data_IF_228540202499
#
_entry.id   IF_228540202499
#
_cell.length_a   1.000
_cell.length_b   1.000
_cell.length_c   1.000
_cell.angle_alpha   90.00
_cell.angle_beta   90.00
_cell.angle_gamma   90.00
#
_symmetry.space_group_name_H-M   'P 1'
#
loop_
_entity.id
_entity.type
_entity.pdbx_description
1 polymer ?
#
# COMPACT_ATOMS: atom_id res chain seq x y z
N UNK A 1 21.35 3.74 -25.91
CA UNK A 1 21.47 5.07 -26.17
C UNK A 1 20.92 4.74 -27.73
N UNK A 2 20.86 6.40 -28.29
CA UNK A 2 19.53 6.32 -29.36
C UNK A 2 20.43 5.34 -30.64
N UNK A 3 19.93 4.62 -31.81
CA UNK A 3 18.36 5.14 -31.44
C UNK A 3 17.26 4.28 -30.53
N UNK A 4 18.02 3.52 -29.75
CA UNK A 4 17.48 2.15 -29.19
C UNK A 4 16.44 2.93 -27.52
N UNK A 5 17.13 4.50 -27.40
CA UNK A 5 16.41 5.00 -26.43
C UNK A 5 14.51 4.50 -26.32
N UNK A 6 13.97 4.04 -24.91
CA UNK A 6 12.68 3.72 -24.43
C UNK A 6 12.41 4.74 -23.12
N UNK A 7 11.70 5.02 -23.27
CA UNK A 7 10.97 5.27 -22.04
C UNK A 7 9.33 4.70 -21.47
N UNK A 8 9.47 4.51 -20.39
CA UNK A 8 8.17 3.87 -19.77
C UNK A 8 7.92 4.76 -18.69
N UNK A 9 6.44 5.08 -18.35
CA UNK A 9 5.76 4.92 -17.03
C UNK A 9 5.14 3.52 -16.25
N UNK A 10 6.08 3.50 -14.97
CA UNK A 10 5.54 2.67 -14.34
C UNK A 10 4.48 3.13 -13.20
N UNK A 11 3.35 2.65 -13.03
CA UNK A 11 2.82 3.32 -12.11
C UNK A 11 2.68 2.19 -10.89
N UNK A 12 3.41 3.16 -9.65
CA UNK A 12 3.55 1.82 -8.33
C UNK A 12 2.55 3.02 -7.35
N UNK A 13 1.49 1.94 -7.21
CA UNK A 13 0.04 1.92 -6.06
C UNK A 13 0.62 0.82 -5.09
N UNK A 14 0.24 1.10 -3.81
CA UNK A 14 -0.03 -0.35 -3.02
C UNK A 14 -0.47 -1.51 -4.04
N UNK A 15 0.58 -1.87 -3.47
CA UNK A 15 0.25 -3.64 -4.28
C UNK A 15 -0.58 -4.30 -3.48
N UNK A 16 -1.13 -4.23 -2.24
CA UNK A 16 -1.93 -4.78 -1.63
C UNK A 16 -1.61 -6.38 -1.42
N UNK A 17 -0.61 -6.26 -0.83
CA UNK A 17 0.62 -7.86 -0.70
C UNK A 17 -0.43 -8.79 0.16
N UNK A 18 -0.23 -10.12 -0.22
CA UNK A 18 -1.25 -10.98 0.62
C UNK A 18 -0.27 -10.98 2.08
N UNK A 19 0.86 -11.45 1.98
CA UNK A 19 1.53 -10.93 3.36
C UNK A 19 2.62 -9.58 3.65
N UNK A 20 1.53 -9.07 4.12
CA UNK A 20 2.07 -7.61 4.06
C UNK A 20 3.18 -6.85 5.76
N UNK A 21 3.76 -6.74 5.29
CA UNK A 21 4.52 -6.34 6.11
C UNK A 21 4.33 -5.12 7.20
N UNK A 22 3.48 -3.81 6.55
CA UNK A 22 2.93 -3.18 6.86
C UNK A 22 1.85 -3.31 7.73
N UNK A 23 1.50 -4.82 8.13
CA UNK A 23 0.08 -4.81 8.43
C UNK A 23 0.88 -5.25 10.24
N UNK A 24 1.90 -6.01 9.80
CA UNK A 24 2.74 -6.62 10.86
C UNK A 24 3.44 -5.77 11.95
N UNK A 25 4.05 -4.67 10.96
CA UNK A 25 4.62 -3.74 11.91
C UNK A 25 3.96 -2.79 12.81
N UNK A 26 2.65 -3.07 12.52
CA UNK A 26 1.64 -1.88 13.24
C UNK A 26 1.17 -2.09 14.98
N UNK A 27 1.83 -1.22 15.69
CA UNK A 27 1.47 -1.37 17.03
C UNK A 27 0.34 -1.38 17.48
N UNK A 28 -0.66 -0.51 16.80
CA UNK A 28 -1.85 -0.64 17.19
C UNK A 28 -3.23 -1.59 16.57
N UNK A 29 -2.61 -2.25 15.67
CA UNK A 29 -3.54 -2.75 14.50
C UNK A 29 -4.43 -1.69 13.92
N UNK A 30 -3.79 -0.56 13.28
CA UNK A 30 -4.86 0.07 12.74
C UNK A 30 -4.58 -0.01 11.23
N UNK A 31 -3.48 -0.57 10.67
CA UNK A 31 -3.34 -1.45 9.71
C UNK A 31 -3.66 -2.46 9.61
N UNK A 32 -4.44 -3.38 8.96
CA UNK A 32 -5.23 -4.37 8.63
C UNK A 32 -5.24 -4.82 7.47
N UNK A 33 -5.76 -5.92 6.63
CA UNK A 33 -6.02 -6.68 5.68
C UNK A 33 -7.42 -7.34 6.28
N UNK A 34 -8.09 -6.62 4.76
CA UNK A 34 -9.36 -6.81 4.94
C UNK A 34 -10.04 -8.71 4.75
N UNK A 35 -10.21 -9.26 5.32
CA UNK A 35 -10.52 -10.85 4.97
C UNK A 35 -11.31 -11.10 3.98
N UNK A 36 -12.53 -9.96 3.62
CA UNK A 36 -13.68 -10.30 2.80
C UNK A 36 -12.98 -9.53 1.88
N UNK A 37 -12.39 -8.44 1.33
CA UNK A 37 -12.31 -8.17 -0.13
C UNK A 37 -10.23 -8.23 -0.28
N UNK A 38 -9.78 -8.79 0.71
CA UNK A 38 -8.65 -8.75 0.97
C UNK A 38 -7.06 -7.30 0.71
N UNK A 39 -8.20 -6.24 1.11
CA UNK A 39 -7.55 -4.81 0.71
C UNK A 39 -7.06 -4.63 1.90
N UNK A 40 -6.03 -3.83 1.60
CA UNK A 40 -5.25 -3.55 3.20
C UNK A 40 -5.58 -2.02 3.41
N UNK A 41 -6.62 -1.87 4.80
CA UNK A 41 -6.92 -0.75 5.59
C UNK A 41 -6.61 0.21 5.96
N UNK A 42 -6.23 1.53 6.90
CA UNK A 42 -6.01 1.67 8.24
C UNK A 42 -6.64 2.81 8.37
N UNK A 43 -7.36 2.11 9.80
CA UNK A 43 -8.35 3.13 10.90
C UNK A 43 -7.41 4.24 10.98
N UNK A 44 -8.13 5.30 10.64
CA UNK A 44 -7.52 6.51 11.24
C UNK A 44 -7.66 6.54 12.33
N UNK A 45 -8.95 6.30 13.16
CA UNK A 45 -8.87 6.49 14.58
C UNK A 45 -8.31 5.58 15.59
N UNK A 46 -7.75 4.53 15.08
CA UNK A 46 -6.27 3.91 15.78
C UNK A 46 -5.62 4.34 15.44
N UNK A 47 -5.15 4.74 14.61
CA UNK A 47 -3.91 4.84 13.82
C UNK A 47 -2.90 6.43 14.59
N UNK A 48 -1.85 5.65 14.86
CA UNK A 48 -1.34 6.98 15.91
C UNK A 48 -0.12 8.07 15.15
N UNK A 49 -0.02 7.47 14.00
CA UNK A 49 1.33 8.17 12.93
C UNK A 49 2.26 8.44 13.17
N UNK A 50 2.72 6.78 13.57
CA UNK A 50 4.14 6.07 13.62
C UNK A 50 4.71 5.72 12.87
N UNK A 51 4.65 6.13 11.25
CA UNK A 51 5.21 5.43 10.19
C UNK A 51 5.91 4.48 10.12
N UNK A 52 5.26 3.45 11.25
CA UNK A 52 6.11 2.46 10.81
C UNK A 52 6.09 1.39 9.94
N UNK A 53 4.66 1.54 9.49
CA UNK A 53 4.00 0.92 8.03
C UNK A 53 4.55 1.28 6.81
N UNK A 54 4.86 3.01 6.79
CA UNK A 54 5.38 3.24 5.24
C UNK A 54 7.13 2.81 5.40
N UNK A 55 7.79 2.81 6.79
CA UNK A 55 9.13 2.26 6.82
C UNK A 55 9.40 0.68 5.94
N UNK A 56 8.09 -0.17 6.96
CA UNK A 56 8.27 -1.40 6.18
C UNK A 56 7.77 -1.56 4.92
N UNK A 57 7.21 -0.76 4.07
CA UNK A 57 6.36 -0.77 3.22
C UNK A 57 7.60 -0.98 1.58
N UNK A 58 8.45 -2.14 1.10
CA UNK A 58 9.18 -2.04 0.22
C UNK A 58 8.46 -1.42 -1.39
N UNK A 59 7.19 -0.43 -1.23
CA UNK A 59 6.73 -0.20 -2.09
C UNK A 59 6.43 1.27 -2.02
N UNK A 60 6.88 1.82 -0.86
CA UNK A 60 6.78 3.04 -0.27
C UNK A 60 4.96 4.24 -0.50
N UNK A 61 4.03 3.06 -0.75
CA UNK A 61 2.49 3.12 -0.96
C UNK A 61 1.89 3.72 0.11
N UNK A 62 2.53 4.08 1.94
CA UNK A 62 2.10 4.55 2.49
C UNK A 62 2.44 5.95 2.55
N UNK A 63 1.32 6.92 3.23
CA UNK A 63 1.89 8.33 2.87
C UNK A 63 1.41 8.68 4.53
N UNK A 64 2.14 9.97 4.85
CA UNK A 64 1.95 10.73 6.23
C UNK A 64 1.00 11.59 5.29
N UNK A 65 -0.24 11.73 6.58
CA UNK A 65 -1.12 12.84 6.41
C UNK A 65 -0.77 14.18 7.66
N UNK A 66 -0.33 14.85 7.16
CA UNK A 66 0.06 15.88 7.86
C UNK A 66 -0.91 16.75 8.80
N UNK A 67 -1.76 17.08 8.38
CA UNK A 67 -3.38 17.59 8.45
C UNK A 67 -4.13 16.69 10.00
N UNK A 68 -4.39 15.69 9.61
CA UNK A 68 -5.03 14.31 10.68
C UNK A 68 -3.39 14.31 11.24
N UNK A 69 -3.00 14.12 10.68
CA UNK A 69 -1.01 13.29 12.17
C UNK A 69 -1.80 11.58 11.35
N UNK A 70 -2.30 10.72 10.91
CA UNK A 70 -2.47 9.63 10.58
C UNK A 70 -1.67 9.10 8.87
N UNK A 71 -1.83 7.87 9.18
CA UNK A 71 -1.18 7.68 7.94
C UNK A 71 -2.40 7.28 7.22
N UNK A 72 -1.81 7.26 5.97
CA UNK A 72 -2.93 6.96 4.47
C UNK A 72 -2.15 6.39 3.57
N UNK A 73 -2.99 5.49 2.82
CA UNK A 73 -3.14 5.22 1.60
C UNK A 73 -4.24 4.46 0.67
N UNK A 74 -3.77 3.78 -0.53
CA UNK A 74 -4.95 3.75 -1.30
C UNK A 74 -5.60 2.93 -0.55
N UNK A 75 -6.88 2.57 -0.63
CA UNK A 75 -7.88 2.17 0.14
C UNK A 75 -8.79 0.91 -1.15
N UNK A 76 -8.28 0.76 -2.20
CA UNK A 76 -9.14 0.31 -3.67
C UNK A 76 -9.88 0.77 -4.03
N UNK A 77 -10.28 2.06 -3.04
CA UNK A 77 -11.93 3.31 -3.28
C UNK A 77 -12.75 1.98 -3.23
N UNK A 78 -13.02 1.91 -1.92
CA UNK A 78 -13.85 1.00 -0.99
C UNK A 78 -15.47 1.78 -1.38
N UNK A 79 -15.28 3.24 -1.15
CA UNK A 79 -16.43 3.67 -1.57
C UNK A 79 -17.24 3.63 -2.46
N UNK A 80 -16.03 3.55 -3.81
CA UNK A 80 -17.18 3.69 -4.99
C UNK A 80 -17.29 2.04 -5.36
N UNK A 81 -16.52 1.12 -4.83
CA UNK A 81 -16.58 -0.16 -4.88
C UNK A 81 -18.06 -0.99 -4.47
N UNK A 82 -18.50 -0.68 -3.32
CA UNK A 82 -19.62 -0.52 -2.50
C UNK A 82 -21.19 -0.13 -3.24
N UNK A 83 -20.71 1.45 -4.39
CA UNK A 83 -21.64 1.30 -5.17
C UNK A 83 -21.53 0.46 -6.60
N UNK A 84 -20.43 -0.46 -6.84
CA UNK A 84 -20.36 -1.50 -7.50
C UNK A 84 -19.48 -0.84 -8.96
N UNK A 85 -19.00 0.33 -8.70
CA UNK A 85 -18.34 1.18 -9.39
C UNK A 85 -16.69 1.05 -9.66
N UNK A 86 -16.10 1.13 -10.71
CA UNK A 86 -14.97 0.76 -10.37
C UNK A 86 -13.57 1.86 -9.86
N UNK A 87 -12.81 1.70 -9.52
CA UNK A 87 -11.56 2.84 -8.73
C UNK A 87 -11.41 3.57 -9.60
N UNK A 88 -11.27 5.01 -9.32
CA UNK A 88 -11.52 6.34 -9.39
C UNK A 88 -9.95 5.97 -10.66
N UNK A 89 -8.90 4.98 -10.07
CA UNK A 89 -7.87 5.84 -10.99
C UNK A 89 -8.09 4.32 -12.38
N UNK A 90 -8.74 3.41 -12.31
CA UNK A 90 -9.39 2.90 -12.92
C UNK A 90 -9.98 3.53 -14.46
N UNK A 91 -11.10 3.95 -13.83
CA UNK A 91 -12.46 4.77 -14.52
C UNK A 91 -11.48 6.01 -15.67
N UNK A 92 -10.39 6.71 -15.03
CA UNK A 92 -9.92 7.87 -15.15
C UNK A 92 -8.93 7.56 -16.21
N UNK A 93 -7.87 6.39 -16.22
CA UNK A 93 -7.39 5.78 -17.03
C UNK A 93 -7.13 6.02 -18.51
N UNK A 94 -6.92 6.87 -19.07
CA UNK A 94 -7.00 7.51 -20.16
C UNK A 94 -7.19 6.71 -21.43
N UNK A 95 -5.81 5.86 -20.97
CA UNK A 95 -4.93 4.65 -21.52
C UNK A 95 -5.60 2.96 -21.46
N UNK A 96 -6.87 3.10 -20.91
CA UNK A 96 -7.16 1.70 -20.19
C UNK A 96 -6.06 0.66 -19.90
N UNK A 97 -4.61 1.38 -18.87
CA UNK A 97 -3.87 0.67 -18.89
C UNK A 97 -4.26 -0.01 -17.48
N UNK A 98 -5.18 0.60 -16.48
CA UNK A 98 -5.14 0.47 -15.29
C UNK A 98 -6.36 -0.51 -14.96
N UNK A 99 -6.20 -1.72 -14.04
CA UNK A 99 -7.34 -2.71 -14.47
C UNK A 99 -7.42 -3.13 -12.48
N UNK A 100 -8.89 -3.20 -12.24
CA UNK A 100 -9.08 -3.86 -10.63
C UNK A 100 -10.40 -4.83 -10.82
N UNK A 101 -9.76 -6.24 -9.90
CA UNK A 101 -10.83 -7.08 -9.96
C UNK A 101 -10.31 -8.12 -8.59
N UNK A 102 -11.18 -9.36 -8.40
CA UNK A 102 -10.65 -10.49 -7.87
C UNK A 102 -9.73 -11.25 -8.91
N UNK A 103 -8.61 -11.82 -8.54
CA UNK A 103 -7.74 -12.62 -9.31
C UNK A 103 -7.87 -13.73 -8.81
N UNK A 104 -8.47 -14.23 -7.86
CA UNK A 104 -9.26 -15.33 -7.89
C UNK A 104 -10.22 -15.97 -8.72
N UNK A 105 -11.09 -14.90 -8.78
CA UNK A 105 -12.34 -15.48 -9.39
C UNK A 105 -12.06 -15.19 -11.30
N UNK A 106 -11.99 -16.78 -11.23
CA UNK A 106 -11.51 -16.93 -13.40
C UNK A 106 -12.44 -16.87 -14.22
N UNK A 107 -13.84 -15.80 -13.67
CA UNK A 107 -14.57 -15.46 -14.49
C UNK A 107 -14.10 -13.63 -14.21
N UNK A 108 -13.78 -13.17 -13.90
CA UNK A 108 -13.06 -11.56 -13.77
C UNK A 108 -12.68 -11.02 -14.90
N UNK A 109 -12.28 -9.77 -14.94
CA UNK A 109 -11.45 -9.24 -16.56
C UNK A 109 -10.37 -9.56 -16.23
N UNK A 110 -9.75 -9.47 -14.94
CA UNK A 110 -8.01 -9.11 -14.51
C UNK A 110 -7.98 -10.77 -14.40
N UNK A 111 -8.34 -11.65 -14.27
CA UNK A 111 -7.66 -13.17 -14.44
C UNK A 111 -7.96 -13.50 -16.04
N UNK A 112 -8.87 -13.05 -16.84
CA UNK A 112 -8.97 -13.14 -18.35
C UNK A 112 -7.76 -12.66 -19.20
N UNK A 113 -7.33 -11.54 -18.44
CA UNK A 113 -6.62 -10.19 -18.98
C UNK A 113 -4.88 -10.96 -18.52
N UNK A 114 -4.94 -11.77 -17.60
CA UNK A 114 -3.85 -12.02 -16.91
C UNK A 114 -3.83 -13.60 -17.59
N UNK A 115 -4.94 -14.52 -17.54
CA UNK A 115 -4.43 -15.93 -18.64
C UNK A 115 -4.07 -15.65 -19.96
N UNK A 116 -4.89 -14.13 -20.80
CA UNK A 116 -4.38 -13.97 -22.28
C UNK A 116 -3.36 -13.39 -22.42
N UNK A 117 -2.07 -13.27 -21.40
CA UNK A 117 -1.00 -12.33 -21.30
C UNK A 117 0.09 -13.44 -20.64
N UNK A 118 0.02 -14.97 -20.43
CA UNK A 118 0.81 -15.56 -19.81
C UNK A 118 2.41 -15.56 -20.12
N UNK A 119 2.74 -15.27 -19.41
CA UNK A 119 4.78 -15.20 -19.71
C UNK A 119 5.04 -13.74 -19.75
N UNK A 120 4.15 -12.89 -19.80
CA UNK A 120 4.15 -11.36 -20.01
C UNK A 120 3.89 -10.71 -18.51
N UNK A 121 3.19 -12.05 -17.75
CA UNK A 121 3.17 -10.82 -16.41
C UNK A 121 3.99 -11.01 -15.36
N UNK A 122 3.96 -10.08 -14.67
CA UNK A 122 5.51 -9.38 -13.61
C UNK A 122 4.38 -8.89 -13.01
N UNK A 123 5.21 -9.55 -11.12
CA UNK A 123 5.39 -8.71 -10.28
C UNK A 123 6.62 -8.55 -9.82
N UNK A 124 6.38 -7.09 -9.00
CA UNK A 124 7.33 -6.33 -8.63
C UNK A 124 7.93 -6.49 -6.93
N UNK A 125 8.87 -6.97 -6.89
CA UNK A 125 10.28 -6.96 -4.78
C UNK A 125 9.49 -8.23 -4.62
N UNK A 126 9.00 -9.39 -5.76
CA UNK A 126 8.33 -10.26 -5.18
C UNK A 126 9.19 -11.22 -3.97
N UNK A 127 10.57 -10.72 -4.15
CA UNK A 127 11.60 -11.90 -3.10
C UNK A 127 11.46 -11.06 -1.60
N UNK A 128 11.08 -10.00 -1.65
CA UNK A 128 10.85 -9.64 -0.12
C UNK A 128 9.86 -10.11 0.93
N UNK A 129 9.33 -11.55 0.12
CA UNK A 129 8.47 -12.02 1.35
C UNK A 129 6.95 -11.49 1.58
N UNK A 130 6.56 -10.43 0.74
CA UNK A 130 5.39 -9.49 0.73
C UNK A 130 4.36 -10.24 0.20
N UNK A 131 4.74 -10.93 -1.27
CA UNK A 131 3.59 -11.66 -2.04
C UNK A 131 2.97 -11.00 -2.42
N UNK A 132 3.28 -9.49 -3.35
CA UNK A 132 2.16 -8.20 -3.66
C UNK A 132 0.85 -8.90 -4.88
N UNK A 133 -0.17 -8.50 -4.82
CA UNK A 133 -0.75 -8.83 -5.46
C UNK A 133 -1.40 -7.86 -6.81
N UNK A 134 -0.62 -7.30 -6.34
CA UNK A 134 -0.35 -6.32 -8.04
C UNK A 134 0.57 -6.89 -9.41
N UNK A 135 0.07 -6.73 -10.53
CA UNK A 135 0.52 -7.74 -11.48
C UNK A 135 0.36 -6.59 -12.49
N UNK A 136 1.93 -6.59 -13.81
CA UNK A 136 2.02 -6.11 -14.35
C UNK A 136 2.50 -6.34 -15.48
N UNK A 137 1.36 -6.38 -16.87
CA UNK A 137 1.89 -7.12 -18.04
C UNK A 137 2.63 -5.84 -18.84
N UNK A 138 3.90 -6.64 -19.39
CA UNK A 138 4.73 -6.36 -19.68
C UNK A 138 5.56 -6.97 -21.35
N UNK A 139 4.98 -6.27 -22.40
CA UNK A 139 5.30 -6.82 -23.47
C UNK A 139 6.50 -6.99 -23.63
N UNK A 140 7.63 -5.82 -23.40
CA UNK A 140 9.25 -5.64 -24.17
C UNK A 140 9.83 -6.08 -22.56
N UNK A 141 10.33 -7.00 -22.51
CA UNK A 141 11.29 -7.30 -21.28
C UNK A 141 12.71 -6.63 -20.53
N UNK A 142 13.06 -6.34 -22.07
CA UNK A 142 14.18 -5.13 -21.46
C UNK A 142 14.41 -4.09 -20.29
N UNK A 143 13.57 -3.96 -19.41
CA UNK A 143 13.27 -3.22 -18.06
C UNK A 143 13.41 -3.69 -17.38
N UNK A 144 12.90 -5.00 -17.23
CA UNK A 144 12.76 -5.83 -15.98
C UNK A 144 14.42 -6.04 -15.26
N UNK A 145 15.17 -5.86 -16.35
CA UNK A 145 16.85 -6.49 -16.08
C UNK A 145 17.24 -4.82 -15.47
N UNK A 146 16.58 -3.86 -15.68
CA UNK A 146 16.56 -2.40 -14.96
C UNK A 146 15.99 -2.17 -13.72
N UNK A 147 15.19 -2.70 -13.18
CA UNK A 147 14.09 -2.45 -12.32
C UNK A 147 15.09 -2.76 -10.75
N UNK A 148 15.73 -3.39 -10.64
CA UNK A 148 16.05 -3.63 -8.99
C UNK A 148 16.93 -2.41 -8.31
N UNK A 149 17.80 -1.83 -9.27
CA UNK A 149 19.00 -1.42 -8.30
C UNK A 149 18.29 0.56 -8.44
N UNK A 150 18.42 1.12 -9.64
CA UNK A 150 18.18 2.12 -10.03
C UNK A 150 16.99 3.07 -9.58
N UNK A 151 15.65 2.03 -9.47
CA UNK A 151 14.69 2.37 -9.21
C UNK A 151 14.32 2.40 -7.36
N UNK A 152 15.24 1.82 -6.58
CA UNK A 152 15.27 2.50 -5.13
C UNK A 152 16.03 3.48 -5.05
N UNK A 153 17.07 3.78 -5.70
CA UNK A 153 18.07 4.90 -5.96
C UNK A 153 17.31 6.29 -6.23
N UNK A 154 16.15 6.10 -7.25
CA UNK A 154 15.44 6.94 -7.87
C UNK A 154 14.21 7.73 -6.77
N UNK A 155 13.92 6.72 -6.38
CA UNK A 155 13.17 6.82 -5.41
C UNK A 155 13.44 7.29 -3.87
N UNK A 156 14.60 6.99 -3.53
CA UNK A 156 15.49 7.28 -2.15
C UNK A 156 15.56 8.79 -2.57
N UNK A 157 16.48 9.30 -4.35
CA UNK A 157 17.14 10.95 -4.06
C UNK A 157 15.86 11.25 -4.52
N UNK A 158 14.92 11.15 -4.84
CA UNK A 158 14.07 12.26 -5.79
C UNK A 158 12.70 12.22 -4.94
N UNK A 159 11.98 12.06 -3.88
CA UNK A 159 10.81 12.11 -3.20
C UNK A 159 10.75 12.21 -1.54
N UNK A 160 11.50 12.04 -1.08
CA UNK A 160 11.49 12.03 0.24
C UNK A 160 12.72 12.82 1.51
N UNK A 161 13.30 13.48 1.36
CA UNK A 161 14.10 14.45 2.25
C UNK A 161 13.03 14.08 3.97
N UNK A 162 13.14 13.31 4.14
CA UNK A 162 12.50 12.90 5.54
C UNK A 162 12.83 14.22 6.46
N UNK A 163 11.75 15.22 7.08
CA UNK A 163 12.38 16.24 8.23
C UNK A 163 12.85 15.51 9.38
N UNK A 164 14.34 15.68 9.06
CA UNK A 164 14.35 15.75 10.52
C UNK A 164 13.61 17.06 11.50
N UNK A 165 13.00 16.56 11.65
CA UNK A 165 12.27 18.21 12.60
C UNK A 165 12.45 16.98 14.23
N UNK A 166 12.75 18.06 14.92
CA UNK A 166 12.48 17.48 16.46
C UNK A 166 10.84 17.69 16.77
N UNK A 167 9.88 18.58 16.19
CA UNK A 167 8.69 18.27 16.01
C UNK A 167 8.13 17.12 15.47
N UNK A 168 8.73 15.88 14.86
CA UNK A 168 7.99 14.69 14.64
C UNK A 168 8.15 14.00 15.92
N UNK A 169 9.19 13.93 16.36
CA UNK A 169 9.49 13.46 17.28
C UNK A 169 9.05 13.35 18.65
N UNK A 170 8.13 15.02 19.20
CA UNK A 170 7.40 15.53 20.35
C UNK A 170 6.20 14.96 19.72
N UNK A 171 5.45 14.66 18.25
CA UNK A 171 4.49 14.78 18.04
C UNK A 171 4.12 13.24 18.06
N UNK A 172 5.28 12.21 17.87
CA UNK A 172 5.44 11.11 18.58
C UNK A 172 5.33 10.74 19.75
N UNK A 173 5.61 10.94 20.65
CA UNK A 173 6.22 11.02 22.26
C UNK A 173 4.49 11.64 22.35
N UNK A 174 3.79 12.70 22.12
CA UNK A 174 2.14 13.09 22.78
C UNK A 174 1.17 11.83 21.94
N UNK A 175 1.83 11.10 21.19
CA UNK A 175 0.63 9.80 20.19
C UNK A 175 0.52 8.81 21.14
N UNK A 176 1.98 8.66 21.37
CA UNK A 176 2.32 6.92 22.65
C UNK A 176 1.17 7.95 24.07
N UNK A 177 1.63 9.17 24.26
CA UNK A 177 0.59 9.25 25.72
C UNK A 177 -0.68 8.68 25.64
N UNK A 178 -1.39 9.13 24.88
CA UNK A 178 -2.47 9.13 24.57
C UNK A 178 -3.35 7.66 23.97
N UNK A 179 -2.05 6.87 23.34
CA UNK A 179 -2.39 5.96 22.81
C UNK A 179 -2.58 4.33 24.36
N UNK A 180 -1.29 5.55 25.15
CA UNK A 180 -1.62 4.19 26.93
C UNK A 180 -2.37 4.60 27.60
N UNK A 181 -3.33 5.97 26.96
CA UNK A 181 -4.22 6.36 28.15
C UNK A 181 -5.32 5.66 27.77
N UNK A 182 -5.69 5.34 26.05
CA UNK A 182 -6.76 4.91 25.79
C UNK A 182 -6.90 3.45 25.99
N UNK A 183 -5.71 2.84 26.28
CA UNK A 183 -5.16 1.13 26.17
C UNK A 183 -5.35 1.29 28.07
N UNK A 184 -5.40 2.18 28.74
CA UNK A 184 -5.15 1.85 30.00
C UNK A 184 -6.68 1.49 30.51
N UNK A 185 -7.80 2.59 30.08
CA UNK A 185 -8.97 2.54 29.93
C UNK A 185 -9.65 1.56 29.49
N UNK A 186 -9.38 1.26 28.37
CA UNK A 186 -10.33 -0.25 27.55
C UNK A 186 -9.73 -1.66 28.74
N UNK A 187 -8.53 -1.52 29.14
CA UNK A 187 -8.40 -2.74 30.00
C UNK A 187 -9.07 -2.59 31.43
N UNK A 188 -8.94 -1.52 32.03
CA UNK A 188 -9.83 -1.80 33.22
C UNK A 188 -11.15 -1.88 32.85
N UNK A 189 -12.04 -0.92 31.51
CA UNK A 189 -13.46 -1.16 31.24
C UNK A 189 -13.86 -2.86 31.11
N UNK A 190 -12.66 -3.74 30.21
CA UNK A 190 -12.75 -4.87 30.38
C UNK A 190 -12.46 -5.92 31.65
N UNK A 191 -12.06 -5.39 32.57
CA UNK A 191 -11.89 -5.93 33.70
C UNK A 191 -13.37 -5.74 34.73
N UNK A 192 -13.55 -4.76 34.27
CA UNK A 192 -14.98 -4.36 34.84
C UNK A 192 -16.25 -5.34 34.75
N UNK A 193 -16.48 -6.10 33.37
CA UNK A 193 -17.26 -6.28 32.52
C UNK A 193 -17.17 -8.02 33.10
N UNK A 194 -15.83 -8.65 33.99
CA UNK A 194 -16.07 -10.04 34.25
C UNK A 194 -15.99 -10.06 35.89
N UNK A 195 -16.27 -8.89 36.56
CA UNK A 195 -17.19 -9.13 37.74
C UNK A 195 -18.36 -9.17 37.76
#
# INVERSE_FOLDING_TARGET
MYPDLQMYFLPVMCQQCEDPSCVDVCPTGACYKDEDDGVIYIDQDLCIGCQSCKKACPFHANNFNKELRVMDKCTGCVQLRDEGKEPACVRNCAGRALHFGDINDPESEVSKLLAANEGHVYTLKDDNGNHPSGRFILKNQKWIDMLPFEFEEALHNGMYEEPESELAHRIFEDHLKKANVVRTEMNEEKEAEVE
#
